data_IF_042590674395
#
_entry.id   IF_042590674395
#
_cell.length_a   1.000
_cell.length_b   1.000
_cell.length_c   1.000
_cell.angle_alpha   90.00
_cell.angle_beta   90.00
_cell.angle_gamma   90.00
#
_symmetry.space_group_name_H-M   'P 1'
#
loop_
_entity.id
_entity.type
_entity.pdbx_description
1 polymer ?
#
# COMPACT_ATOMS: atom_id res chain seq x y z
N UNK A 1 -3.55 26.19 -28.38
CA UNK A 1 -4.81 24.90 -28.57
C UNK A 1 -3.92 23.83 -27.63
N UNK A 2 -2.32 23.79 -27.58
CA UNK A 2 -1.96 22.50 -26.45
C UNK A 2 -2.50 22.89 -25.09
N UNK A 3 -1.95 23.70 -24.83
CA UNK A 3 -2.32 24.28 -23.58
C UNK A 3 -3.76 23.95 -22.84
N UNK A 4 -4.64 24.29 -23.86
CA UNK A 4 -5.98 23.45 -23.38
C UNK A 4 -6.40 22.42 -23.24
N UNK A 5 -5.25 21.12 -24.20
CA UNK A 5 -5.55 19.45 -24.13
C UNK A 5 -4.93 19.32 -22.83
N UNK A 6 -3.62 19.95 -22.13
CA UNK A 6 -3.03 19.56 -21.22
C UNK A 6 -3.57 19.87 -19.79
N UNK A 7 -4.79 21.14 -19.97
CA UNK A 7 -5.35 21.31 -18.75
C UNK A 7 -6.64 20.14 -18.65
N UNK A 8 -7.49 20.33 -19.88
CA UNK A 8 -8.54 19.31 -19.99
C UNK A 8 -7.79 17.78 -19.45
N UNK A 9 -7.23 17.02 -19.97
CA UNK A 9 -6.31 15.87 -19.56
C UNK A 9 -5.91 15.73 -18.04
N UNK A 10 -5.38 17.08 -17.22
CA UNK A 10 -5.52 17.44 -15.97
C UNK A 10 -6.31 17.28 -15.28
N UNK A 11 -7.31 17.67 -15.28
CA UNK A 11 -8.59 17.75 -14.66
C UNK A 11 -9.55 16.30 -14.52
N UNK A 12 -9.19 15.51 -16.03
CA UNK A 12 -9.73 14.29 -15.52
C UNK A 12 -9.21 13.19 -14.79
N UNK A 13 -7.81 13.42 -15.05
CA UNK A 13 -6.90 12.71 -14.34
C UNK A 13 -7.26 12.91 -12.77
N UNK A 14 -7.83 14.00 -12.38
CA UNK A 14 -8.09 14.00 -10.84
C UNK A 14 -9.30 13.79 -10.04
N UNK A 15 -10.39 13.99 -11.31
CA UNK A 15 -11.37 12.88 -11.03
C UNK A 15 -11.77 11.56 -11.33
N UNK A 16 -10.80 10.95 -12.01
CA UNK A 16 -10.37 9.35 -11.88
C UNK A 16 -10.12 9.18 -10.82
N UNK A 17 -8.82 9.84 -10.44
CA UNK A 17 -8.32 9.14 -9.09
C UNK A 17 -8.82 9.80 -7.49
N UNK A 18 -9.95 11.14 -7.79
CA UNK A 18 -10.68 10.98 -6.75
C UNK A 18 -11.92 9.68 -6.65
N UNK A 19 -12.44 9.39 -7.66
CA UNK A 19 -13.35 8.54 -8.12
C UNK A 19 -12.89 7.42 -7.64
N UNK A 20 -11.57 6.89 -7.86
CA UNK A 20 -11.03 5.90 -7.38
C UNK A 20 -10.74 5.68 -5.77
N UNK A 21 -10.92 6.57 -5.25
CA UNK A 21 -10.33 6.49 -3.55
C UNK A 21 -12.23 6.58 -3.20
N UNK A 22 -12.73 7.07 -3.74
CA UNK A 22 -14.39 7.29 -3.93
C UNK A 22 -14.77 5.78 -3.76
N UNK A 23 -14.98 5.01 -4.69
CA UNK A 23 -15.56 3.98 -4.62
C UNK A 23 -14.66 2.74 -3.64
N UNK A 24 -13.41 3.04 -3.08
CA UNK A 24 -12.85 2.14 -2.24
C UNK A 24 -13.50 2.27 -0.83
N UNK A 25 -13.70 3.54 -0.73
CA UNK A 25 -14.34 4.01 0.51
C UNK A 25 -16.16 3.90 0.68
N UNK A 26 -16.51 3.88 -0.90
CA UNK A 26 -17.83 3.27 -0.23
C UNK A 26 -17.81 1.79 -0.14
N UNK A 27 -17.30 1.24 -1.12
CA UNK A 27 -17.05 -0.60 -0.84
C UNK A 27 -16.42 -0.97 0.67
N UNK A 28 -15.44 -0.11 1.07
CA UNK A 28 -14.95 -0.51 2.44
C UNK A 28 -17.04 -0.04 3.33
N UNK A 29 -17.13 1.15 3.57
CA UNK A 29 -18.28 1.64 4.26
C UNK A 29 -19.38 0.09 4.43
N UNK A 30 -19.80 -0.28 3.07
CA UNK A 30 -20.54 -1.33 2.85
C UNK A 30 -19.88 -2.79 3.35
N UNK A 31 -19.29 -2.92 2.88
CA UNK A 31 -18.24 -4.53 3.44
C UNK A 31 -17.99 -4.86 4.69
N UNK A 32 -17.71 -3.53 5.44
CA UNK A 32 -17.28 -3.79 7.00
C UNK A 32 -18.98 -3.29 7.75
N UNK A 33 -20.38 -3.17 6.69
CA UNK A 33 -21.13 -2.69 7.54
C UNK A 33 -21.22 -1.45 8.51
N UNK A 34 -20.85 -0.51 8.09
CA UNK A 34 -20.94 0.82 8.93
C UNK A 34 -21.43 1.67 8.29
N UNK A 35 -22.46 1.34 6.71
CA UNK A 35 -23.73 1.94 6.43
C UNK A 35 -24.49 0.75 6.06
N UNK A 36 -25.65 1.32 6.23
CA UNK A 36 -27.07 0.60 5.51
C UNK A 36 -27.39 0.64 3.93
N UNK A 37 -27.80 -0.79 3.30
CA UNK A 37 -27.90 0.16 2.01
C UNK A 37 -29.25 -1.05 1.55
N UNK A 38 -30.38 -0.01 0.58
CA UNK A 38 -30.86 -0.42 0.31
C UNK A 38 -31.62 -0.38 -0.92
N UNK A 39 -32.10 -0.79 -1.91
CA UNK A 39 -32.32 -1.10 -3.03
C UNK A 39 -33.69 -0.75 -3.65
N UNK A 40 -33.83 -0.17 -4.88
CA UNK A 40 -35.49 0.12 -4.93
C UNK A 40 -35.93 -0.91 -6.14
N UNK A 41 -34.98 -1.34 -6.78
CA UNK A 41 -35.15 -1.45 -8.33
C UNK A 41 -34.11 -2.63 -8.87
N UNK A 42 -34.53 -3.97 -8.84
CA UNK A 42 -33.64 -4.80 -9.68
C UNK A 42 -31.76 -4.17 -9.08
N UNK A 43 -31.27 -4.23 -8.09
CA UNK A 43 -29.85 -4.20 -7.94
C UNK A 43 -28.99 -3.18 -8.70
N UNK A 44 -28.92 -2.62 -9.38
CA UNK A 44 -28.79 -1.69 -10.23
C UNK A 44 -28.28 -0.64 -9.61
N UNK A 45 -28.82 0.28 -8.30
CA UNK A 45 -28.82 1.04 -8.19
C UNK A 45 -29.25 0.89 -6.54
N UNK A 46 -28.10 1.25 -5.86
CA UNK A 46 -27.90 0.99 -4.39
C UNK A 46 -28.41 2.73 -3.60
N UNK A 47 -28.74 2.30 -2.85
CA UNK A 47 -29.04 3.75 -1.57
C UNK A 47 -27.99 3.23 0.02
N UNK A 48 -26.87 3.77 -0.25
CA UNK A 48 -26.32 4.07 1.08
C UNK A 48 -27.26 5.32 2.19
N UNK A 49 -27.05 5.12 3.71
CA UNK A 49 -27.97 5.36 4.52
C UNK A 49 -27.55 4.94 6.23
N UNK A 50 -27.93 5.99 7.09
CA UNK A 50 -27.59 5.87 8.49
C UNK A 50 -28.69 5.12 8.97
N UNK A 51 -28.12 3.60 9.99
CA UNK A 51 -28.90 2.49 9.89
C UNK A 51 -30.26 2.49 11.40
N UNK A 52 -29.70 4.26 12.30
CA UNK A 52 -30.57 4.74 13.10
C UNK A 52 -31.91 5.92 12.49
N UNK A 53 -31.57 6.55 11.10
CA UNK A 53 -31.80 7.42 10.84
C UNK A 53 -33.62 7.43 10.78
N UNK A 54 -34.22 7.97 11.72
CA UNK A 54 -35.90 8.00 12.31
C UNK A 54 -36.68 9.34 11.01
N UNK A 55 -36.02 9.76 10.25
CA UNK A 55 -36.38 10.79 9.62
C UNK A 55 -37.00 10.51 8.52
N UNK A 56 -38.26 11.54 7.59
CA UNK A 56 -38.86 10.58 7.03
C UNK A 56 -38.05 10.49 5.58
N UNK A 57 -37.14 11.95 5.30
CA UNK A 57 -36.27 11.73 4.39
C UNK A 57 -34.77 12.07 4.89
N UNK A 58 -34.14 10.89 5.21
CA UNK A 58 -33.18 10.93 5.46
C UNK A 58 -31.87 11.56 4.23
N UNK A 59 -30.66 11.77 4.50
CA UNK A 59 -29.71 12.55 3.59
C UNK A 59 -29.33 10.90 3.13
N UNK A 60 -29.13 11.01 1.96
CA UNK A 60 -28.84 9.35 1.32
C UNK A 60 -27.85 9.39 0.09
N UNK A 61 -26.76 8.42 -0.33
CA UNK A 61 -25.71 8.26 -1.35
C UNK A 61 -26.36 7.17 -2.08
N UNK A 62 -26.22 8.08 -3.11
CA UNK A 62 -26.71 6.62 -4.49
C UNK A 62 -25.35 6.75 -5.21
N UNK A 63 -25.62 5.10 -5.51
CA UNK A 63 -24.58 4.34 -6.41
C UNK A 63 -25.15 3.77 -7.60
N UNK A 64 -24.47 3.99 -8.47
CA UNK A 64 -24.97 2.92 -9.34
C UNK A 64 -23.88 2.27 -9.37
N UNK A 65 -24.34 0.68 -9.86
CA UNK A 65 -23.21 -0.58 -9.88
C UNK A 65 -23.64 -1.09 -11.49
N UNK A 66 -22.20 -1.47 -11.97
CA UNK A 66 -22.48 -2.54 -12.86
C UNK A 66 -23.05 -3.79 -13.36
N UNK A 67 -24.02 -4.06 -14.36
CA UNK A 67 -24.62 -4.71 -14.68
C UNK A 67 -23.87 -6.34 -14.19
N UNK A 68 -24.92 -6.97 -13.67
CA UNK A 68 -24.22 -8.47 -13.20
C UNK A 68 -23.58 -8.47 -11.90
N UNK A 69 -23.19 -7.51 -11.36
CA UNK A 69 -22.26 -7.03 -10.14
C UNK A 69 -23.36 -8.40 -9.20
N UNK A 70 -22.81 -8.98 -8.39
CA UNK A 70 -23.49 -9.75 -7.44
C UNK A 70 -23.11 -9.18 -6.06
N UNK A 71 -24.15 -8.45 -6.12
CA UNK A 71 -24.32 -7.71 -4.86
C UNK A 71 -25.95 -8.08 -4.48
N UNK A 72 -26.03 -9.08 -4.29
CA UNK A 72 -27.59 -9.64 -3.86
C UNK A 72 -27.61 -9.03 -1.92
N UNK A 73 -28.30 -8.64 -1.92
CA UNK A 73 -28.78 -8.04 -0.61
C UNK A 73 -30.21 -9.16 -0.06
N UNK A 74 -30.11 -10.71 0.47
CA UNK A 74 -30.22 -11.40 1.05
C UNK A 74 -30.56 -10.82 2.51
N UNK A 75 -31.50 -9.43 2.86
CA UNK A 75 -31.70 -9.39 4.10
C UNK A 75 -32.25 -10.86 5.18
N UNK A 76 -31.79 -11.20 5.85
CA UNK A 76 -32.12 -12.24 6.85
C UNK A 76 -33.68 -11.91 7.40
N UNK A 77 -34.79 -12.26 6.30
CA UNK A 77 -35.78 -12.86 6.50
C UNK A 77 -36.50 -12.61 8.04
N UNK A 78 -36.88 -12.21 8.87
CA UNK A 78 -37.49 -12.36 10.34
C UNK A 78 -38.35 -13.28 10.37
N UNK A 79 -38.08 -14.42 11.35
CA UNK A 79 -38.79 -15.45 11.12
C UNK A 79 -40.25 -15.76 10.94
N UNK A 80 -40.42 -16.39 10.12
CA UNK A 80 -41.89 -17.41 10.39
C UNK A 80 -41.44 -19.30 10.28
N UNK A 81 -41.69 -19.27 11.52
CA UNK A 81 -41.65 -20.92 11.84
C UNK A 81 -40.31 -21.65 10.95
N UNK A 82 -39.64 -22.17 12.45
CA UNK A 82 -38.68 -23.27 12.52
C UNK A 82 -37.53 -23.60 11.13
N UNK A 83 -37.06 -22.61 10.48
CA UNK A 83 -36.55 -23.40 9.13
C UNK A 83 -34.93 -22.80 9.59
N UNK A 84 -34.39 -23.98 9.86
CA UNK A 84 -32.78 -23.76 10.13
C UNK A 84 -31.85 -22.79 8.34
N UNK A 85 -31.72 -21.39 8.52
CA UNK A 85 -30.59 -20.77 7.64
C UNK A 85 -29.69 -21.26 7.66
N UNK A 86 -29.01 -21.91 6.27
CA UNK A 86 -27.43 -21.71 5.73
C UNK A 86 -26.91 -20.04 5.93
N UNK A 87 -25.97 -19.90 6.73
CA UNK A 87 -25.32 -18.45 6.34
C UNK A 87 -25.18 -17.57 4.93
N UNK A 88 -26.25 -16.91 4.78
CA UNK A 88 -26.35 -15.90 3.14
C UNK A 88 -24.74 -15.29 3.32
N UNK A 89 -23.90 -15.81 2.28
CA UNK A 89 -22.56 -15.01 2.04
C UNK A 89 -23.11 -13.60 1.28
N UNK A 90 -22.60 -12.93 2.30
CA UNK A 90 -23.10 -11.43 2.04
C UNK A 90 -21.66 -11.09 0.69
N UNK A 91 -22.11 -10.44 -0.50
CA UNK A 91 -21.24 -10.60 -1.53
C UNK A 91 -20.62 -9.27 -0.90
N UNK A 92 -19.07 -8.92 -1.00
CA UNK A 92 -18.03 -8.05 -1.22
C UNK A 92 -18.57 -7.09 -2.26
N UNK A 93 -18.57 -6.10 -2.09
CA UNK A 93 -19.30 -4.92 -2.79
C UNK A 93 -17.47 -4.54 -3.23
N UNK A 94 -17.43 -4.63 -4.61
CA UNK A 94 -16.13 -4.43 -5.33
C UNK A 94 -16.15 -2.96 -5.49
N UNK A 95 -14.69 -2.60 -5.26
CA UNK A 95 -14.82 -1.14 -5.75
C UNK A 95 -15.09 -0.72 -7.16
N UNK A 96 -14.73 -1.65 -8.09
CA UNK A 96 -14.32 -1.72 -9.19
C UNK A 96 -15.97 -1.87 -10.21
N UNK A 97 -17.04 -2.31 -9.21
CA UNK A 97 -18.37 -2.23 -10.04
C UNK A 97 -19.22 -0.91 -9.82
N UNK A 98 -18.96 0.12 -8.57
CA UNK A 98 -19.54 1.17 -8.58
C UNK A 98 -19.27 2.29 -9.49
N UNK A 99 -20.09 2.70 -10.30
CA UNK A 99 -20.19 3.51 -11.58
C UNK A 99 -20.12 4.81 -11.21
N UNK A 100 -19.96 5.45 -11.97
CA UNK A 100 -20.33 7.39 -11.70
C UNK A 100 -21.31 7.41 -12.53
N UNK A 101 -22.12 8.55 -12.09
CA UNK A 101 -21.85 9.05 -10.96
C UNK A 101 -22.03 8.53 -9.82
N UNK A 102 -21.40 8.94 -8.83
CA UNK A 102 -22.01 9.25 -7.18
C UNK A 102 -22.99 10.28 -6.90
N UNK A 103 -23.88 10.25 -6.37
CA UNK A 103 -25.11 11.17 -6.37
C UNK A 103 -25.15 11.17 -4.66
N UNK A 104 -25.53 12.27 -4.03
CA UNK A 104 -25.91 12.75 -2.80
C UNK A 104 -27.53 12.99 -3.26
N UNK A 105 -28.51 12.23 -2.43
CA UNK A 105 -29.53 13.10 -2.17
C UNK A 105 -29.76 13.71 -0.38
N UNK A 106 -29.99 14.72 -0.72
CA UNK A 106 -30.40 15.44 0.79
C UNK A 106 -31.85 15.44 0.87
N UNK A 107 -32.28 16.15 2.03
CA UNK A 107 -33.69 16.34 3.32
C UNK A 107 -34.27 17.06 2.42
N UNK A 108 -34.27 17.28 1.14
CA UNK A 108 -34.92 18.22 0.23
C UNK A 108 -34.98 17.30 -0.48
N UNK A 109 -34.64 16.33 -1.37
CA UNK A 109 -34.53 15.46 -2.09
C UNK A 109 -33.80 16.01 -3.58
N UNK A 110 -32.66 17.24 -3.57
CA UNK A 110 -31.71 17.38 -4.00
C UNK A 110 -30.80 16.47 -4.65
N UNK A 111 -31.05 16.23 -5.96
CA UNK A 111 -29.56 14.93 -6.14
C UNK A 111 -28.39 16.30 -6.53
N UNK A 112 -27.20 15.97 -5.41
CA UNK A 112 -25.95 16.57 -5.84
C UNK A 112 -24.89 15.42 -6.33
N UNK A 113 -24.23 15.81 -7.53
CA UNK A 113 -22.46 14.84 -7.70
C UNK A 113 -21.76 15.02 -6.68
N UNK A 114 -21.15 13.79 -6.33
CA UNK A 114 -19.88 13.51 -5.37
C UNK A 114 -18.91 12.70 -6.23
N UNK A 115 -17.65 13.42 -6.12
CA UNK A 115 -16.47 12.91 -6.88
C UNK A 115 -15.42 12.72 -5.66
N UNK A 116 -15.33 13.61 -4.68
CA UNK A 116 -13.96 13.45 -3.72
C UNK A 116 -14.72 12.72 -2.57
N UNK A 117 -13.71 12.00 -2.21
CA UNK A 117 -14.10 11.30 -1.29
C UNK A 117 -13.89 11.77 -0.16
N UNK A 118 -13.54 13.00 0.53
CA UNK A 118 -13.79 13.91 1.28
C UNK A 118 -15.48 14.10 1.51
N UNK A 119 -15.78 14.61 0.77
CA UNK A 119 -17.12 14.67 0.51
C UNK A 119 -18.05 14.02 0.73
N UNK A 120 -17.74 12.45 0.49
CA UNK A 120 -18.68 11.64 0.99
C UNK A 120 -18.32 11.36 2.13
N UNK A 121 -16.99 11.72 2.76
CA UNK A 121 -16.88 11.09 4.48
C UNK A 121 -17.17 12.33 5.06
N UNK A 122 -17.39 13.53 4.69
CA UNK A 122 -18.37 14.74 5.48
C UNK A 122 -19.93 14.26 5.93
N UNK A 123 -19.72 13.69 5.00
CA UNK A 123 -21.57 13.28 5.24
C UNK A 123 -21.86 11.71 6.06
N UNK A 124 -20.78 10.82 6.10
CA UNK A 124 -20.86 9.61 6.57
C UNK A 124 -20.26 9.65 7.61
N UNK A 125 -19.17 10.87 7.72
CA UNK A 125 -18.21 10.57 9.71
C UNK A 125 -19.36 10.84 10.38
N UNK A 126 -20.43 11.42 10.15
CA UNK A 126 -21.49 11.67 12.08
C UNK A 126 -21.72 10.45 12.17
N UNK A 127 -22.49 9.08 11.16
CA UNK A 127 -22.52 8.49 11.49
C UNK A 127 -21.82 7.31 12.23
N UNK A 128 -20.93 7.49 11.80
CA UNK A 128 -19.72 6.02 12.33
C UNK A 128 -19.00 6.71 13.29
N UNK A 129 -18.89 8.25 13.32
CA UNK A 129 -17.64 8.16 14.60
C UNK A 129 -17.90 10.11 15.17
N UNK A 130 -18.15 9.80 16.75
CA UNK A 130 -18.28 11.04 16.85
C UNK A 130 -16.73 12.12 17.20
N UNK A 131 -15.43 11.55 17.21
CA UNK A 131 -14.56 11.92 17.50
C UNK A 131 -13.63 12.60 16.69
N UNK A 132 -13.68 13.87 16.72
CA UNK A 132 -13.31 14.71 15.62
C UNK A 132 -11.80 14.80 15.33
N UNK A 133 -11.09 14.40 15.92
CA UNK A 133 -9.78 14.40 15.67
C UNK A 133 -9.30 12.82 14.94
N UNK A 134 -10.27 11.93 14.74
CA UNK A 134 -9.80 10.69 14.35
C UNK A 134 -10.70 11.14 12.94
N UNK A 135 -11.94 11.76 13.02
CA UNK A 135 -12.64 12.74 11.42
C UNK A 135 -11.68 13.64 11.00
N UNK A 136 -11.03 14.33 11.50
CA UNK A 136 -10.20 15.21 10.91
C UNK A 136 -8.77 14.06 9.92
N UNK A 137 -8.36 13.66 11.16
CA UNK A 137 -7.17 12.55 10.56
C UNK A 137 -7.95 11.80 9.27
N UNK A 138 -8.65 10.94 9.39
CA UNK A 138 -9.35 9.89 8.21
C UNK A 138 -9.53 11.05 7.00
N UNK A 139 -10.18 12.44 7.21
CA UNK A 139 -10.56 12.94 6.07
C UNK A 139 -9.32 13.32 5.64
N UNK A 140 -8.33 13.40 6.08
CA UNK A 140 -7.58 13.87 5.54
C UNK A 140 -6.14 13.12 4.64
N UNK A 141 -5.88 11.81 5.31
CA UNK A 141 -5.75 10.18 4.86
C UNK A 141 -6.21 10.24 3.55
N UNK A 142 -7.79 10.34 3.08
CA UNK A 142 -8.39 10.20 2.20
C UNK A 142 -8.06 11.11 1.05
N UNK A 143 -8.03 12.31 1.58
CA UNK A 143 -8.08 13.75 0.30
C UNK A 143 -6.27 13.17 0.41
N UNK A 144 -5.56 12.71 0.49
CA UNK A 144 -3.73 12.81 0.50
C UNK A 144 -3.71 11.97 -0.72
N UNK A 145 -4.62 10.56 0.35
CA UNK A 145 -4.63 9.54 -0.97
C UNK A 145 -4.84 9.90 -2.25
N UNK A 146 -6.15 10.46 -2.33
CA UNK A 146 -6.44 11.10 -3.79
C UNK A 146 -5.76 11.74 -4.63
N UNK A 147 -5.25 12.54 -4.16
CA UNK A 147 -4.00 13.90 -4.38
C UNK A 147 -2.87 12.65 -5.00
N UNK A 148 -2.22 11.97 -4.34
CA UNK A 148 -1.31 11.07 -4.64
C UNK A 148 -1.84 10.07 -5.97
N UNK A 149 -3.03 9.57 -5.84
CA UNK A 149 -3.75 8.71 -6.86
C UNK A 149 -3.23 9.79 -7.99
N UNK A 150 -4.00 10.73 -8.02
CA UNK A 150 -3.57 11.86 -9.56
C UNK A 150 -2.13 11.95 -10.01
N UNK A 151 -1.22 12.17 -9.15
CA UNK A 151 0.42 12.04 -9.63
C UNK A 151 0.31 10.51 -10.23
N UNK A 152 -0.29 9.70 -9.63
CA UNK A 152 0.51 8.01 -9.92
C UNK A 152 0.05 8.02 -11.24
N UNK A 153 -1.67 8.08 -11.56
CA UNK A 153 -2.18 8.02 -12.65
C UNK A 153 -1.19 8.77 -13.86
N UNK A 154 -1.09 10.43 -13.42
CA UNK A 154 0.13 11.09 -14.53
C UNK A 154 1.03 10.70 -15.05
N UNK A 155 1.88 9.88 -13.88
CA UNK A 155 2.82 9.09 -13.82
C UNK A 155 3.10 7.85 -14.87
N UNK A 156 2.06 7.12 -14.84
CA UNK A 156 1.51 5.87 -15.56
C UNK A 156 1.24 6.25 -17.40
N UNK A 157 0.91 7.28 -17.74
CA UNK A 157 0.87 7.98 -19.01
C UNK A 157 2.42 8.22 -19.77
N UNK A 158 3.11 8.54 -18.95
CA UNK A 158 4.52 8.33 -18.87
C UNK A 158 5.62 6.62 -19.31
N UNK A 159 4.47 6.27 -18.52
CA UNK A 159 5.79 4.99 -18.17
C UNK A 159 4.77 3.68 -18.15
N UNK A 160 4.80 2.67 -18.80
CA UNK A 160 4.33 1.77 -19.52
C UNK A 160 4.49 0.52 -18.35
N UNK A 161 3.26 -0.33 -18.43
CA UNK A 161 3.56 -1.75 -17.21
C UNK A 161 4.36 -1.94 -17.76
N UNK A 162 5.27 -2.79 -16.49
CA UNK A 162 6.94 -3.75 -17.07
C UNK A 162 5.96 -5.05 -18.14
N UNK A 163 6.99 -5.70 -18.67
CA UNK A 163 7.07 -7.12 -19.34
C UNK A 163 7.71 -8.28 -18.64
N UNK A 164 7.36 -8.89 -19.25
CA UNK A 164 8.34 -10.26 -18.63
C UNK A 164 9.67 -10.29 -19.16
N UNK A 165 11.01 -10.38 -18.43
CA UNK A 165 12.30 -10.07 -18.13
C UNK A 165 12.83 -8.43 -18.00
N UNK A 166 11.68 -7.98 -17.32
CA UNK A 166 11.99 -6.49 -16.67
C UNK A 166 12.73 -7.17 -15.10
N UNK A 167 13.04 -5.83 -14.88
CA UNK A 167 13.54 -6.00 -13.17
C UNK A 167 12.39 -5.94 -12.41
N UNK A 168 12.80 -6.70 -11.13
CA UNK A 168 11.55 -6.73 -10.16
C UNK A 168 11.85 -5.06 -9.74
N UNK A 169 12.41 -4.28 -9.39
CA UNK A 169 12.15 -2.80 -9.16
C UNK A 169 11.27 -1.91 -9.97
N UNK A 170 11.23 -2.64 -11.45
CA UNK A 170 10.23 -1.86 -12.55
C UNK A 170 8.97 -2.62 -11.98
N UNK A 171 8.74 -3.54 -11.52
CA UNK A 171 7.44 -4.22 -10.93
C UNK A 171 6.86 -3.68 -10.11
N UNK A 172 8.01 -3.78 -8.70
CA UNK A 172 7.90 -2.63 -7.71
C UNK A 172 7.12 -1.27 -7.70
N UNK A 173 7.46 -0.67 -9.22
CA UNK A 173 7.67 0.54 -9.29
C UNK A 173 6.79 1.18 -9.99
N UNK A 174 5.86 -0.01 -10.43
CA UNK A 174 4.70 0.24 -11.82
C UNK A 174 3.29 -0.57 -10.88
N UNK A 175 3.52 -0.50 -9.77
CA UNK A 175 2.02 -0.93 -9.10
C UNK A 175 1.42 0.99 -9.05
N UNK A 176 0.31 1.14 -10.07
CA UNK A 176 0.05 2.79 -10.07
C UNK A 176 -1.18 2.89 -9.23
N UNK A 177 -2.32 1.81 -9.18
CA UNK A 177 -3.57 1.76 -8.27
C UNK A 177 -3.10 1.67 -7.08
N UNK A 178 -2.56 0.86 -6.55
CA UNK A 178 -2.32 1.10 -5.31
C UNK A 178 -2.91 -0.56 -5.00
N UNK A 179 -3.24 -0.60 -3.31
CA UNK A 179 -4.47 -1.24 -2.63
C UNK A 179 -5.77 -1.39 -3.51
N UNK A 180 -6.47 -2.78 -4.24
CA UNK A 180 -7.57 -2.64 -5.12
C UNK A 180 -8.30 -2.16 -4.32
N UNK A 181 -8.68 -2.47 -2.53
CA UNK A 181 -9.89 -2.54 -1.84
C UNK A 181 -9.75 -1.12 -0.73
N UNK A 182 -8.54 -0.60 -0.37
CA UNK A 182 -8.28 -0.20 0.86
C UNK A 182 -8.61 1.71 0.70
N UNK A 183 -9.53 2.58 1.11
CA UNK A 183 -9.55 3.91 0.70
C UNK A 183 -8.38 4.48 0.77
N UNK A 184 -7.40 4.36 1.49
CA UNK A 184 -5.87 5.06 1.81
C UNK A 184 -4.98 4.73 0.93
N UNK A 185 -5.39 3.85 -0.07
CA UNK A 185 -4.49 3.14 -1.04
C UNK A 185 -3.23 3.48 -1.39
N UNK A 186 -3.53 5.01 -1.36
CA UNK A 186 -2.25 5.69 -2.08
C UNK A 186 -1.82 7.01 -0.89
N UNK A 187 -2.24 6.77 0.07
CA UNK A 187 -1.62 7.61 1.70
C UNK A 187 -0.09 7.29 1.97
N UNK A 188 0.18 8.69 1.65
CA UNK A 188 1.36 9.05 2.42
C UNK A 188 1.49 10.31 3.40
N UNK A 189 0.72 9.97 4.38
CA UNK A 189 0.15 10.97 5.02
C UNK A 189 1.49 11.17 6.13
N UNK A 190 2.15 12.81 6.35
CA UNK A 190 2.77 12.86 7.61
C UNK A 190 2.03 12.79 8.99
N UNK A 191 2.54 12.89 9.92
CA UNK A 191 1.85 12.48 11.58
C UNK A 191 3.29 13.63 12.24
N UNK A 192 2.84 14.78 13.33
CA UNK A 192 4.07 15.26 13.61
C UNK A 192 5.29 14.61 14.47
N UNK A 193 6.51 14.76 14.38
CA UNK A 193 7.34 15.61 13.74
C UNK A 193 6.79 15.80 12.37
N UNK A 194 7.26 15.08 11.52
CA UNK A 194 7.20 15.04 10.21
C UNK A 194 6.53 16.03 9.28
N UNK A 195 6.96 16.50 8.15
CA UNK A 195 6.27 17.41 7.50
C UNK A 195 5.59 16.81 6.43
N UNK A 196 4.31 17.40 5.57
CA UNK A 196 3.41 16.96 4.65
C UNK A 196 4.70 16.53 3.60
N UNK A 197 4.67 15.75 3.05
CA UNK A 197 5.30 15.55 0.97
C UNK A 197 4.83 15.99 0.56
N UNK A 198 4.30 16.80 -0.71
CA UNK A 198 3.72 16.66 -1.37
C UNK A 198 4.53 16.12 -2.55
N UNK A 199 4.17 15.09 -3.17
CA UNK A 199 4.41 14.04 -4.33
C UNK A 199 4.11 14.69 -5.95
N UNK A 200 4.84 15.35 -6.00
CA UNK A 200 4.66 16.45 -7.85
C UNK A 200 5.23 15.59 -8.50
N UNK A 201 6.80 14.87 -8.28
CA UNK A 201 7.36 14.18 -9.42
C UNK A 201 7.42 12.71 -8.64
N UNK A 202 6.81 11.55 -9.22
CA UNK A 202 6.63 10.48 -8.97
C UNK A 202 8.01 9.72 -8.92
N UNK A 203 8.78 9.88 -10.12
CA UNK A 203 10.19 9.95 -10.64
C UNK A 203 10.82 9.95 -9.46
N UNK A 204 11.10 10.91 -8.92
CA UNK A 204 12.06 11.49 -7.92
C UNK A 204 11.67 11.14 -6.07
N UNK A 205 10.45 11.04 -6.41
CA UNK A 205 9.96 9.78 -5.16
C UNK A 205 10.22 8.93 -4.92
N UNK A 206 10.36 8.11 -6.11
CA UNK A 206 11.12 6.74 -6.10
C UNK A 206 12.14 6.87 -5.85
N UNK A 207 13.19 7.84 -6.16
CA UNK A 207 14.68 7.82 -6.04
C UNK A 207 14.54 8.42 -4.42
N UNK A 208 14.20 7.46 -3.67
CA UNK A 208 14.95 7.80 -2.14
C UNK A 208 16.44 8.19 -1.33
N UNK A 209 16.23 9.22 -1.44
CA UNK A 209 17.90 9.95 -0.60
C UNK A 209 17.80 8.95 0.88
N UNK A 210 19.63 8.55 0.74
CA UNK A 210 19.27 7.05 1.88
C UNK A 210 20.58 7.98 2.74
N UNK A 211 20.46 8.77 3.51
CA UNK A 211 21.77 9.14 4.53
C UNK A 211 22.36 7.73 5.39
N UNK A 212 23.52 8.20 6.43
CA UNK A 212 24.08 6.95 7.11
C UNK A 212 24.10 8.15 7.96
N UNK A 213 23.72 7.34 9.01
CA UNK A 213 23.79 8.28 10.68
C UNK A 213 24.91 7.35 11.46
N UNK A 214 25.42 8.01 12.68
CA UNK A 214 26.22 7.73 13.47
C UNK A 214 25.53 7.72 14.72
N UNK A 215 24.83 6.76 15.65
CA UNK A 215 24.15 6.09 16.77
C UNK A 215 25.53 5.57 17.56
N UNK A 216 25.54 5.74 19.34
CA UNK A 216 25.78 5.63 20.60
C UNK A 216 25.59 3.80 20.17
N UNK A 217 26.15 2.84 20.59
CA UNK A 217 26.26 1.45 20.24
C UNK A 217 25.08 0.96 21.70
N UNK A 218 25.41 1.52 22.87
CA UNK A 218 24.63 1.31 24.22
C UNK A 218 23.11 2.03 23.42
N UNK A 219 22.77 2.72 22.51
CA UNK A 219 21.01 2.46 22.15
C UNK A 219 21.03 2.07 21.12
N UNK A 220 21.52 1.01 20.74
CA UNK A 220 21.32 0.19 19.58
C UNK A 220 21.43 -1.25 19.82
N UNK A 221 20.11 -2.41 19.64
CA UNK A 221 20.27 -3.20 19.75
C UNK A 221 20.82 -4.17 17.93
N UNK A 222 21.49 -4.93 18.11
CA UNK A 222 21.99 -5.74 16.99
C UNK A 222 21.52 -7.07 16.89
N UNK A 223 20.60 -7.47 15.59
CA UNK A 223 20.20 -8.75 15.22
C UNK A 223 20.98 -9.09 14.36
N UNK A 224 21.54 -10.22 14.44
CA UNK A 224 22.32 -11.37 13.07
C UNK A 224 23.36 -10.38 12.95
N UNK A 225 23.77 -10.79 12.00
CA UNK A 225 25.08 -9.99 11.63
C UNK A 225 25.27 -8.79 10.88
N UNK A 226 24.44 -7.94 10.96
CA UNK A 226 24.07 -6.58 10.39
C UNK A 226 25.25 -5.69 10.34
N UNK A 227 26.10 -5.29 10.74
CA UNK A 227 27.37 -4.52 10.93
C UNK A 227 28.37 -4.93 9.71
N UNK A 228 28.60 -6.61 9.60
CA UNK A 228 29.02 -7.01 8.44
C UNK A 228 28.85 -7.46 7.28
N UNK A 229 27.32 -7.49 7.32
CA UNK A 229 26.35 -7.69 6.39
C UNK A 229 26.48 -6.21 5.22
N UNK A 230 26.46 -5.22 6.42
CA UNK A 230 26.08 -4.12 5.74
C UNK A 230 27.79 -3.09 5.38
N UNK A 231 28.94 -3.77 5.73
CA UNK A 231 29.91 -3.22 5.30
C UNK A 231 30.41 -3.23 3.93
N UNK A 232 29.90 -4.01 3.19
CA UNK A 232 30.32 -3.76 1.66
C UNK A 232 29.55 -2.72 0.97
N UNK A 233 28.37 -2.13 1.95
CA UNK A 233 27.57 -1.15 1.35
C UNK A 233 28.38 0.46 1.77
N UNK A 234 29.23 0.08 3.00
CA UNK A 234 29.43 1.01 3.87
C UNK A 234 30.88 1.02 2.92
N UNK A 235 31.47 0.54 2.51
CA UNK A 235 33.06 0.64 1.86
C UNK A 235 32.56 1.17 0.87
N UNK A 236 31.52 0.91 -0.01
CA UNK A 236 31.15 1.81 -1.56
C UNK A 236 31.12 3.36 -1.38
N UNK A 237 30.82 4.07 -0.03
CA UNK A 237 30.23 4.91 0.09
C UNK A 237 31.78 5.56 0.78
N UNK A 238 32.86 4.83 1.22
CA UNK A 238 34.09 5.78 1.68
C UNK A 238 33.98 6.04 3.00
N UNK A 239 33.35 5.53 3.92
CA UNK A 239 32.89 5.86 5.25
C UNK A 239 33.59 5.61 6.62
N UNK A 240 34.78 4.09 6.09
CA UNK A 240 35.22 3.58 7.44
C UNK A 240 36.59 4.70 7.88
N UNK A 241 37.27 4.55 8.91
CA UNK A 241 36.76 3.35 10.31
C UNK A 241 35.39 4.17 11.11
N UNK A 242 34.81 2.78 11.61
CA UNK A 242 34.22 3.71 12.49
C UNK A 242 34.08 3.26 13.92
N UNK A 243 34.35 4.18 14.94
CA UNK A 243 34.21 3.66 16.17
C UNK A 243 33.94 2.61 16.96
N UNK A 244 34.49 2.06 17.74
CA UNK A 244 34.16 0.50 18.79
C UNK A 244 32.07 0.88 19.40
N UNK A 245 31.98 2.24 20.02
CA UNK A 245 31.20 2.68 20.86
C UNK A 245 29.87 2.95 19.53
N UNK A 246 30.60 2.94 18.49
CA UNK A 246 29.28 3.45 17.54
C UNK A 246 28.71 2.46 16.48
N UNK A 247 27.80 2.98 16.20
CA UNK A 247 27.17 1.68 15.18
C UNK A 247 27.07 3.39 13.58
N UNK A 248 26.82 2.17 12.71
CA UNK A 248 26.24 3.32 11.53
C UNK A 248 25.36 2.44 11.19
N UNK A 249 23.99 3.49 11.16
CA UNK A 249 22.68 3.14 10.48
C UNK A 249 22.31 3.82 9.51
N UNK A 250 22.06 3.23 7.99
CA UNK A 250 20.95 3.95 6.90
C UNK A 250 19.69 4.02 7.63
N UNK A 251 19.31 5.14 7.04
CA UNK A 251 18.07 5.85 7.08
C UNK A 251 17.45 6.62 6.19
N UNK A 252 16.29 6.92 5.58
CA UNK A 252 16.06 8.17 4.60
C UNK A 252 15.97 9.05 4.99
N UNK A 253 17.00 10.23 4.37
CA UNK A 253 16.52 11.94 4.66
C UNK A 253 15.73 12.42 5.16
N UNK A 254 14.36 12.07 5.16
CA UNK A 254 13.34 12.44 5.47
C UNK A 254 12.94 11.99 6.65
N UNK A 255 13.46 10.91 6.99
CA UNK A 255 13.29 10.07 8.48
C UNK A 255 14.27 10.94 9.59
N UNK A 256 15.22 11.42 9.21
CA UNK A 256 16.32 12.50 10.59
C UNK A 256 15.27 13.31 11.57
N UNK A 257 14.22 13.94 11.03
CA UNK A 257 13.45 14.98 11.94
C UNK A 257 12.80 13.82 13.04
N UNK A 258 12.43 12.84 12.46
CA UNK A 258 11.88 11.84 13.86
C UNK A 258 12.19 11.50 14.33
N UNK A 259 13.82 10.75 14.22
CA UNK A 259 14.98 10.70 14.77
C UNK A 259 15.54 11.53 15.86
N UNK A 260 15.46 12.62 15.72
CA UNK A 260 15.69 13.69 16.37
C UNK A 260 14.67 14.15 17.28
N UNK A 261 13.31 14.20 17.15
CA UNK A 261 12.38 14.56 17.86
C UNK A 261 12.57 13.24 19.52
N UNK A 262 12.82 11.89 18.85
CA UNK A 262 12.82 10.87 19.32
C UNK A 262 13.84 10.02 20.29
N UNK A 263 14.88 11.13 19.91
CA UNK A 263 16.15 10.34 20.45
C UNK A 263 17.44 11.38 20.15
N UNK A 264 16.82 12.42 20.64
CA UNK A 264 17.61 13.85 20.28
C UNK A 264 18.71 13.79 19.21
N UNK A 265 19.83 14.59 19.50
CA UNK A 265 20.59 15.12 18.72
C UNK A 265 21.83 14.35 18.49
N UNK A 266 22.25 12.81 19.24
CA UNK A 266 23.16 12.03 19.48
C UNK A 266 23.63 11.11 18.40
N UNK A 267 21.97 11.28 17.22
CA UNK A 267 22.25 10.75 15.79
C UNK A 267 23.03 12.00 14.91
N UNK A 268 24.04 11.91 15.04
CA UNK A 268 24.72 12.39 13.53
C UNK A 268 24.66 11.99 12.42
N UNK A 269 24.17 12.73 11.18
CA UNK A 269 24.58 12.87 10.15
C UNK A 269 26.12 12.63 9.59
N UNK A 270 26.36 11.26 9.14
CA UNK A 270 27.78 11.27 8.18
C UNK A 270 27.74 12.00 7.08
N UNK A 271 28.71 12.80 6.76
CA UNK A 271 29.22 13.25 5.75
C UNK A 271 29.47 12.54 4.86
N UNK A 272 29.11 12.07 3.57
CA UNK A 272 29.19 11.45 2.39
C UNK A 272 29.37 12.19 1.16
N UNK A 273 31.15 11.88 0.97
CA UNK A 273 31.31 12.78 -0.61
C UNK A 273 30.09 12.26 -1.82
N UNK A 274 29.22 11.68 -1.78
CA UNK A 274 28.37 10.85 -2.51
C UNK A 274 27.06 10.72 -2.45
N UNK A 275 26.03 11.35 -3.13
CA UNK A 275 25.09 11.20 -2.88
C UNK A 275 24.08 9.65 -2.87
N UNK A 276 23.89 9.29 -2.02
CA UNK A 276 22.94 7.70 -1.98
C UNK A 276 21.72 7.77 -2.26
N UNK A 277 21.25 7.43 -3.59
CA UNK A 277 20.00 7.09 -3.91
C UNK A 277 19.84 5.45 -3.62
N UNK A 278 18.42 5.36 -3.27
CA UNK A 278 17.70 3.33 -3.16
C UNK A 278 16.59 4.06 -3.62
N UNK A 279 16.41 2.40 -4.79
CA UNK A 279 15.15 2.71 -5.48
C UNK A 279 13.84 1.92 -5.00
N UNK A 280 13.03 2.99 -3.88
CA UNK A 280 11.79 2.45 -3.15
C UNK A 280 10.86 1.54 -4.30
N UNK A 281 11.06 0.95 -2.94
CA UNK A 281 9.85 -0.61 -3.36
C UNK A 281 8.00 -0.42 -3.34
N UNK A 282 7.54 -1.37 -3.33
CA UNK A 282 6.01 -0.66 -3.54
C UNK A 282 5.22 -0.56 -1.88
N UNK A 283 6.38 -0.82 -0.96
CA UNK A 283 5.96 -1.12 0.47
C UNK A 283 6.38 0.43 0.81
N UNK A 284 6.81 1.58 -0.29
CA UNK A 284 7.59 2.79 0.24
C UNK A 284 8.67 3.09 0.91
N UNK A 285 8.87 1.51 2.16
CA UNK A 285 9.89 2.01 3.17
C UNK A 285 10.96 0.58 3.05
N UNK A 286 10.66 0.32 1.85
CA UNK A 286 11.98 -0.76 1.56
C UNK A 286 12.84 -0.14 0.27
N UNK A 287 13.78 -0.36 0.49
CA UNK A 287 14.83 0.33 -1.03
C UNK A 287 15.64 -0.97 -1.54
N UNK A 288 15.50 -0.49 -2.71
CA UNK A 288 16.66 -1.62 -3.63
C UNK A 288 18.20 -0.66 -3.65
N UNK A 289 19.34 -1.21 -3.90
CA UNK A 289 20.62 -0.62 -4.15
C UNK A 289 21.29 -1.28 -5.08
N UNK A 290 21.13 -0.42 -6.04
CA UNK A 290 22.19 -1.39 -7.66
C UNK A 290 23.66 -2.31 -6.60
N UNK A 291 23.69 -3.43 -7.21
CA UNK A 291 24.89 -4.41 -6.76
C UNK A 291 25.15 -4.43 -5.34
N UNK A 292 23.94 -3.97 -4.65
CA UNK A 292 24.05 -4.31 -2.87
C UNK A 292 22.84 -5.59 -2.71
N UNK A 293 23.58 -6.55 -2.02
CA UNK A 293 23.16 -7.85 -2.11
C UNK A 293 21.74 -8.15 -1.22
N UNK A 294 21.34 -6.77 -0.43
CA UNK A 294 20.24 -6.83 0.32
C UNK A 294 19.68 -5.67 -0.12
N UNK A 295 18.01 -5.87 0.40
CA UNK A 295 16.99 -4.42 0.51
C UNK A 295 16.97 -3.49 1.75
N UNK A 296 17.40 -2.53 1.76
CA UNK A 296 16.97 -1.77 3.17
C UNK A 296 15.12 -1.96 3.33
N UNK A 297 15.09 -2.30 4.58
CA UNK A 297 13.86 -1.95 5.36
C UNK A 297 14.06 -1.34 6.16
N UNK A 298 13.51 0.05 6.24
CA UNK A 298 13.99 1.25 6.98
C UNK A 298 12.38 1.57 7.66
N UNK A 299 13.02 2.18 8.95
CA UNK A 299 11.28 3.12 9.63
C UNK A 299 11.32 4.20 8.38
N UNK A 300 9.78 4.79 8.45
CA UNK A 300 9.47 6.30 7.77
C UNK A 300 8.03 6.50 8.68
N UNK A 301 8.59 7.62 9.03
CA UNK A 301 6.94 7.97 10.05
C UNK A 301 6.32 8.72 9.45
N UNK A 302 5.62 8.01 7.91
CA UNK A 302 4.21 8.28 7.28
C UNK A 302 3.48 7.22 7.44
N UNK A 303 2.13 7.45 7.23
CA UNK A 303 1.16 6.72 7.30
C UNK A 303 1.09 6.03 6.12
N UNK A 304 1.01 5.23 5.65
CA UNK A 304 0.37 4.62 4.05
C UNK A 304 -0.16 2.76 4.30
N UNK A 305 -1.70 3.58 3.89
CA UNK A 305 -2.47 2.66 4.33
C UNK A 305 -3.18 2.23 5.48
N UNK A 306 -3.49 3.58 6.17
CA UNK A 306 -3.86 3.77 7.61
C UNK A 306 -2.66 3.24 8.69
N UNK A 307 -1.96 2.62 8.30
CA UNK A 307 -0.52 2.13 9.35
C UNK A 307 0.63 3.03 9.16
N UNK A 308 1.06 3.76 10.03
CA UNK A 308 2.18 4.19 10.40
C UNK A 308 3.84 2.89 9.73
N UNK A 309 4.58 3.41 9.18
CA UNK A 309 5.10 2.70 8.28
C UNK A 309 7.06 2.53 9.08
N UNK A 310 6.52 2.58 10.46
CA UNK A 310 7.79 2.72 11.36
C UNK A 310 7.91 0.74 11.77
N UNK A 311 9.04 0.22 12.53
CA UNK A 311 9.04 -0.85 12.76
C UNK A 311 9.49 -1.17 13.78
N UNK A 312 8.83 -1.72 14.66
CA UNK A 312 9.21 -1.79 16.45
C UNK A 312 10.22 -3.15 16.59
N UNK A 313 11.20 -3.16 17.39
CA UNK A 313 12.39 -3.82 17.94
C UNK A 313 12.14 -5.40 18.17
N UNK A 314 10.79 -5.28 18.45
CA UNK A 314 10.34 -7.22 18.91
C UNK A 314 9.86 -7.91 17.11
N UNK A 315 9.42 -7.03 16.68
CA UNK A 315 9.01 -7.46 14.88
C UNK A 315 9.89 -7.76 14.25
N UNK A 316 11.03 -6.96 14.33
CA UNK A 316 12.43 -7.00 13.63
C UNK A 316 13.30 -8.38 13.97
N UNK A 317 13.37 -8.45 15.26
CA UNK A 317 13.84 -10.12 15.57
C UNK A 317 13.04 -11.04 15.23
N UNK A 318 11.69 -11.16 15.36
CA UNK A 318 10.86 -11.86 15.09
C UNK A 318 10.67 -12.53 13.57
N UNK A 319 10.87 -11.61 12.70
CA UNK A 319 10.94 -11.34 11.42
C UNK A 319 12.48 -12.33 10.95
N UNK A 320 13.16 -12.36 11.49
CA UNK A 320 14.71 -13.00 11.55
C UNK A 320 14.75 -14.43 12.18
N UNK A 321 14.25 -14.25 13.36
CA UNK A 321 13.95 -16.02 13.90
C UNK A 321 12.69 -16.48 13.00
N UNK A 322 12.19 -16.01 12.45
CA UNK A 322 10.60 -16.97 11.67
C UNK A 322 11.25 -17.16 10.08
N UNK A 323 12.49 -16.30 10.20
CA UNK A 323 13.10 -16.23 8.34
C UNK A 323 13.87 -17.87 8.66
N UNK A 324 14.48 -17.60 9.36
CA UNK A 324 15.28 -18.90 9.74
C UNK A 324 14.47 -20.53 10.32
N UNK A 325 13.40 -19.96 10.65
CA UNK A 325 12.36 -21.37 10.85
C UNK A 325 11.71 -21.80 9.70
N UNK A 326 11.23 -20.66 8.60
CA UNK A 326 10.81 -21.15 7.55
C UNK A 326 11.59 -21.67 6.38
N UNK A 327 13.40 -21.70 6.35
CA UNK A 327 14.43 -22.72 6.04
C UNK A 327 14.37 -23.81 6.18
N UNK A 328 13.87 -24.02 7.21
CA UNK A 328 13.94 -25.48 8.10
C UNK A 328 12.79 -26.35 8.17
N UNK A 329 11.89 -25.52 7.72
CA UNK A 329 10.17 -26.04 7.29
C UNK A 329 9.59 -26.18 6.38
N UNK A 330 10.48 -25.65 4.96
CA UNK A 330 9.46 -25.58 4.00
C UNK A 330 9.73 -26.82 3.00
N UNK A 331 8.69 -27.27 2.24
CA UNK A 331 8.64 -28.24 1.80
C UNK A 331 9.43 -28.94 0.64
N UNK A 332 10.05 -27.89 -0.20
CA UNK A 332 11.19 -28.00 -1.45
C UNK A 332 11.86 -26.74 -1.18
N UNK A 333 12.68 -26.42 -1.16
CA UNK A 333 13.43 -25.22 -1.61
C UNK A 333 13.93 -24.56 -2.83
N UNK A 334 13.14 -25.52 -3.69
CA UNK A 334 13.66 -24.84 -5.20
C UNK A 334 11.84 -24.28 -5.58
N UNK A 335 11.15 -24.68 -4.97
CA UNK A 335 10.19 -24.25 -5.53
C UNK A 335 9.31 -22.94 -4.64
N UNK A 336 9.98 -23.16 -3.56
CA UNK A 336 9.42 -21.48 -2.64
C UNK A 336 10.58 -20.54 -2.00
N UNK A 337 10.77 -19.64 -2.34
CA UNK A 337 12.22 -18.76 -2.25
C UNK A 337 11.65 -17.94 -1.11
N UNK A 338 12.23 -17.62 0.46
CA UNK A 338 11.95 -16.63 1.27
C UNK A 338 13.06 -15.95 1.24
N UNK A 339 12.80 -14.37 0.85
CA UNK A 339 13.44 -12.93 0.97
C UNK A 339 13.54 -13.36 2.16
N UNK A 340 14.66 -13.87 2.88
CA UNK A 340 15.10 -13.91 4.13
C UNK A 340 15.43 -12.59 4.97
N UNK A 341 15.24 -12.18 6.04
CA UNK A 341 15.26 -11.05 6.91
C UNK A 341 16.24 -11.24 7.80
N UNK A 342 17.94 -11.18 7.39
CA UNK A 342 18.80 -11.51 7.93
C UNK A 342 19.77 -10.90 9.35
N UNK A 343 19.73 -9.58 9.28
CA UNK A 343 19.65 -9.45 10.15
C UNK A 343 19.03 -7.50 10.99
N UNK A 344 18.92 -7.11 11.86
CA UNK A 344 18.17 -5.95 11.96
C UNK A 344 19.03 -4.90 12.80
N UNK A 345 19.10 -3.46 12.96
CA UNK A 345 19.24 -2.52 13.71
C UNK A 345 18.35 -2.17 14.40
N UNK A 346 17.87 -1.71 15.51
CA UNK A 346 16.80 -1.40 16.10
C UNK A 346 17.34 -0.01 17.37
N UNK A 347 16.52 0.74 17.46
CA UNK A 347 16.71 1.70 18.73
C UNK A 347 16.18 0.56 20.04
N UNK A 348 17.27 0.84 21.08
CA UNK A 348 17.47 0.03 22.40
C UNK A 348 16.50 0.52 23.43
N UNK A 349 15.91 2.15 22.78
CA UNK A 349 14.57 2.81 24.10
C UNK A 349 13.72 1.84 24.49
N UNK A 350 13.71 1.62 25.83
CA UNK A 350 12.45 0.92 26.60
C UNK A 350 11.53 0.93 26.03
N UNK A 351 10.63 2.27 25.35
CA UNK A 351 9.42 2.69 24.72
C UNK A 351 9.33 2.36 23.41
N UNK A 352 8.42 1.06 23.32
CA UNK A 352 8.34 0.38 21.97
C UNK A 352 7.72 1.60 20.99
N UNK A 353 7.46 2.56 21.33
CA UNK A 353 6.59 3.48 20.55
C UNK A 353 7.51 4.61 20.33
N UNK A 354 8.70 4.81 21.10
CA UNK A 354 9.37 6.17 20.51
C UNK A 354 10.63 5.04 19.54
N UNK A 355 10.78 3.91 20.26
CA UNK A 355 11.83 2.81 19.43
C UNK A 355 11.79 2.26 17.37
N UNK A 356 10.40 2.39 17.74
CA UNK A 356 9.96 1.87 16.21
C UNK A 356 10.47 3.03 15.43
N UNK A 357 10.85 4.43 15.80
CA UNK A 357 11.21 5.54 14.53
C UNK A 357 12.70 5.19 14.21
N UNK A 358 13.52 3.93 14.92
CA UNK A 358 14.49 3.94 14.64
C UNK A 358 14.85 2.97 14.32
N UNK A 359 15.14 2.50 13.28
CA UNK A 359 14.92 0.65 12.49
C UNK A 359 15.26 0.45 11.44
N UNK A 360 16.46 -0.14 11.22
CA UNK A 360 17.09 -0.92 9.52
C UNK A 360 16.50 -2.27 9.91
N UNK A 361 16.61 -2.68 8.31
CA UNK A 361 16.29 -4.72 8.40
C UNK A 361 17.12 -4.77 7.01
N UNK A 362 17.71 -5.97 6.83
CA UNK A 362 18.68 -6.30 6.06
C UNK A 362 17.59 -7.47 5.24
N UNK A 363 17.03 -7.10 3.75
CA UNK A 363 16.21 -8.73 3.38
C UNK A 363 17.02 -8.89 2.10
N UNK A 364 17.87 -10.53 1.94
CA UNK A 364 17.98 -10.63 0.63
C UNK A 364 17.10 -10.29 -0.50
N UNK A 365 18.08 -9.60 -1.59
CA UNK A 365 17.53 -9.69 -3.01
C UNK A 365 17.48 -10.87 -3.49
N UNK A 366 16.32 -11.23 -3.91
CA UNK A 366 16.50 -12.63 -4.54
C UNK A 366 16.46 -12.37 -6.69
N UNK A 367 16.84 -11.46 -6.83
CA UNK A 367 16.83 -10.87 -8.54
C UNK A 367 17.74 -11.62 -8.72
N UNK A 368 19.38 -11.40 -8.17
CA UNK A 368 20.61 -12.63 -9.10
C UNK A 368 20.56 -13.87 -9.04
N UNK A 369 19.31 -14.62 -7.91
CA UNK A 369 19.28 -15.68 -7.70
C UNK A 369 18.18 -16.38 -9.45
N UNK A 370 17.33 -15.42 -9.09
CA UNK A 370 16.09 -15.70 -10.45
C UNK A 370 17.20 -15.43 -11.65
N UNK A 371 17.96 -14.40 -11.92
CA UNK A 371 18.93 -14.13 -13.31
C UNK A 371 19.72 -15.49 -13.54
N UNK A 372 20.30 -16.26 -12.44
CA UNK A 372 21.46 -17.23 -12.38
C UNK A 372 20.35 -18.07 -12.95
N UNK A 373 19.03 -18.59 -12.96
CA UNK A 373 18.21 -19.85 -13.05
C UNK A 373 17.22 -19.57 -14.07
N UNK A 374 18.00 -18.18 -15.10
CA UNK A 374 17.10 -17.77 -16.25
C UNK A 374 15.83 -17.42 -15.78
N UNK A 375 15.01 -17.15 -15.18
CA UNK A 375 14.10 -16.91 -14.54
C UNK A 375 13.38 -14.95 -13.96
N UNK A 376 12.74 -14.99 -14.44
CA UNK A 376 12.19 -13.52 -13.92
C UNK A 376 11.09 -13.31 -12.59
N UNK A 377 11.44 -12.48 -11.57
CA UNK A 377 10.44 -11.93 -11.05
C UNK A 377 9.41 -10.89 -10.90
N UNK A 378 8.39 -11.38 -10.47
CA UNK A 378 6.97 -10.41 -10.77
C UNK A 378 6.51 -10.01 -9.78
N UNK A 379 5.98 -8.62 -9.61
CA UNK A 379 4.78 -8.60 -8.55
C UNK A 379 3.64 -8.55 -8.63
N UNK A 380 2.94 -9.72 -8.17
CA UNK A 380 1.62 -9.57 -8.21
C UNK A 380 0.60 -8.45 -8.37
N UNK A 381 0.64 -8.21 -7.64
CA UNK A 381 -0.42 -6.42 -7.41
C UNK A 381 -0.28 -5.99 -8.90
N UNK A 382 1.05 -5.51 -9.26
CA UNK A 382 1.20 -4.92 -10.79
C UNK A 382 0.48 -5.90 -11.86
N UNK A 383 0.04 -7.13 -11.54
CA UNK A 383 -0.13 -8.33 -12.53
C UNK A 383 -2.23 -7.66 -12.67
N UNK A 384 -2.42 -6.99 -11.64
CA UNK A 384 -4.32 -6.43 -11.66
C UNK A 384 -4.33 -5.04 -11.69
N UNK A 385 -2.86 -4.41 -12.60
CA UNK A 385 -3.20 -3.22 -12.81
C UNK A 385 -4.42 -3.53 -13.71
N UNK A 386 -4.90 -2.06 -14.22
CA UNK A 386 -6.24 -2.10 -15.15
C UNK A 386 -5.53 -0.86 -15.88
N UNK A 387 -6.07 -0.94 -17.52
CA UNK A 387 -5.77 0.03 -18.27
C UNK A 387 -6.83 0.40 -18.25
N UNK A 388 -6.50 2.23 -18.10
CA UNK A 388 -7.25 3.37 -18.60
C UNK A 388 -8.58 3.46 -19.65
N UNK A 389 -7.69 2.86 -20.46
CA UNK A 389 -7.96 2.77 -21.70
C UNK A 389 -9.05 1.59 -22.71
N UNK A 390 -9.32 0.42 -22.15
CA UNK A 390 -10.26 -0.79 -22.50
C UNK A 390 -10.01 -1.66 -21.47
N UNK A 391 -9.98 -1.29 -20.23
CA UNK A 391 -10.31 -1.69 -18.46
C UNK A 391 -9.92 -3.52 -19.10
N UNK A 392 -8.77 -3.69 -19.67
CA UNK A 392 -8.27 -4.47 -19.42
C UNK A 392 -6.68 -4.76 -18.60
N UNK A 393 -7.27 -6.21 -17.74
CA UNK A 393 -6.20 -6.22 -16.84
C UNK A 393 -4.81 -6.50 -17.07
N UNK A 394 -3.48 -6.32 -16.69
CA UNK A 394 -2.10 -6.32 -17.25
C UNK A 394 -1.79 -7.73 -17.64
N UNK A 395 -2.35 -8.55 -16.25
CA UNK A 395 -2.20 -9.93 -17.13
C UNK A 395 -2.85 -10.50 -17.88
N UNK A 396 -3.72 -10.25 -18.52
CA UNK A 396 -4.45 -10.83 -19.71
C UNK A 396 -3.95 -10.24 -21.00
N UNK A 397 -2.78 -8.93 -21.13
CA UNK A 397 -1.93 -8.48 -22.18
C UNK A 397 -0.84 -9.29 -22.03
N UNK A 398 -0.04 -9.30 -20.50
CA UNK A 398 1.38 -10.18 -20.53
C UNK A 398 1.50 -11.71 -21.34
N UNK A 399 0.07 -12.30 -20.84
CA UNK A 399 0.06 -13.86 -21.13
C UNK A 399 -0.89 -14.16 -22.28
N UNK A 400 -0.87 -13.06 -23.06
CA UNK A 400 -2.26 -13.44 -24.26
C UNK A 400 -3.30 -13.99 -23.77
N UNK A 401 -4.15 -13.82 -22.46
CA UNK A 401 -5.58 -14.67 -22.08
C UNK A 401 -6.60 -14.06 -22.53
N UNK A 402 -7.02 -14.13 -23.78
CA UNK A 402 -8.13 -13.93 -24.52
C UNK A 402 -9.41 -14.59 -24.98
N UNK A 403 -9.41 -15.62 -24.32
CA UNK A 403 -10.14 -16.73 -23.96
C UNK A 403 -10.72 -17.29 -22.74
N UNK A 404 -11.64 -17.51 -22.40
CA UNK A 404 -11.66 -17.72 -20.85
C UNK A 404 -11.24 -18.68 -20.51
N UNK A 405 -11.21 -20.08 -21.43
CA UNK A 405 -10.33 -21.42 -21.46
C UNK A 405 -8.80 -21.09 -20.94
N UNK A 406 -8.08 -20.42 -22.01
CA UNK A 406 -6.82 -19.75 -21.53
C UNK A 406 -6.79 -18.89 -20.03
N UNK A 407 -7.61 -18.35 -20.02
CA UNK A 407 -7.73 -17.53 -18.41
C UNK A 407 -7.76 -18.55 -17.17
N UNK A 408 -8.84 -19.99 -16.98
CA UNK A 408 -8.68 -21.03 -16.62
C UNK A 408 -7.88 -21.38 -16.39
N UNK A 409 -7.00 -21.78 -17.23
CA UNK A 409 -5.78 -23.09 -17.61
C UNK A 409 -4.77 -22.15 -16.96
N UNK A 410 -4.31 -20.98 -16.83
CA UNK A 410 -3.47 -20.13 -16.74
C UNK A 410 -3.70 -20.05 -15.05
N UNK A 411 -4.96 -19.74 -14.50
CA UNK A 411 -5.13 -19.64 -13.15
C UNK A 411 -5.11 -20.97 -12.81
N UNK A 412 -5.38 -21.86 -13.44
CA UNK A 412 -5.27 -23.29 -12.67
C UNK A 412 -3.89 -23.79 -12.47
N UNK A 413 -2.43 -23.14 -13.54
CA UNK A 413 -1.46 -23.88 -13.30
C UNK A 413 -0.45 -22.85 -12.27
N UNK A 414 -1.16 -20.78 -11.77
CA UNK A 414 -0.99 -20.68 -10.59
C UNK A 414 -1.21 -21.10 -9.30
N UNK A 415 -2.38 -21.81 -9.54
CA UNK A 415 -2.88 -21.99 -7.80
C UNK A 415 -2.22 -23.98 -7.52
N UNK A 416 -1.43 -24.11 -8.86
CA UNK A 416 -1.08 -25.57 -8.56
C UNK A 416 0.21 -25.87 -8.47
N UNK A 417 1.26 -24.01 -8.99
CA UNK A 417 2.05 -24.15 -8.30
C UNK A 417 2.43 -23.04 -7.62
N UNK A 418 1.80 -22.56 -6.66
CA UNK A 418 1.56 -21.61 -5.74
C UNK A 418 3.16 -21.04 -5.25
N UNK A 419 4.14 -21.29 -5.50
CA UNK A 419 5.35 -20.89 -4.59
C UNK A 419 6.25 -20.25 -5.68
N UNK A 420 5.86 -19.75 -7.10
CA UNK A 420 6.99 -19.44 -7.72
C UNK A 420 7.18 -17.61 -7.63
N UNK A 421 6.68 -17.25 -6.80
CA UNK A 421 6.45 -15.95 -6.90
C UNK A 421 6.69 -15.32 -5.07
N UNK A 422 7.57 -14.60 -5.33
CA UNK A 422 8.66 -14.21 -3.98
C UNK A 422 6.82 -13.67 -2.98
N UNK A 423 7.17 -14.80 -1.88
CA UNK A 423 5.92 -14.47 -0.62
C UNK A 423 6.94 -13.24 0.32
N UNK A 424 6.84 -12.18 0.21
CA UNK A 424 7.21 -11.56 1.54
C UNK A 424 6.31 -11.98 2.49
N UNK A 425 7.01 -12.74 3.17
CA UNK A 425 5.99 -13.27 4.79
C UNK A 425 6.17 -12.14 5.55
N UNK A 426 5.05 -11.49 5.45
CA UNK A 426 4.39 -11.51 7.00
C UNK A 426 3.60 -12.46 7.02
N UNK A 427 2.62 -12.50 8.05
CA UNK A 427 1.74 -14.31 8.35
C UNK A 427 0.39 -13.44 7.85
N UNK A 428 0.41 -12.22 7.03
CA UNK A 428 -1.11 -11.83 6.31
C UNK A 428 0.16 -11.61 4.62
N UNK A 429 -0.72 -12.55 3.89
CA UNK A 429 -0.88 -12.67 2.33
C UNK A 429 -1.76 -11.47 1.63
N UNK A 430 -1.42 -10.44 1.75
CA UNK A 430 -1.63 -9.19 1.45
C UNK A 430 -1.32 -8.91 0.10
N UNK A 431 -1.40 -9.35 -1.61
CA UNK A 431 -1.55 -8.72 -2.54
C UNK A 431 -0.54 -7.50 -2.63
#
# INVERSE_FOLDING_TARGET
MASNKNYWDGVKLAEEAALQTTTRLLAALVNESLVSVTSEDNVSSVFLGFLKEQNAKPTRIMVHLRWGSKYRLEMPVAQHAGQVFTPIIVPELNPADILDPIMIEDHNGLLQRLYRPEDVFDIVSPWICDDQEVVAKLRGELQNSAYNQEKWLQFALSHPLPVLGAPLIEWEQRCFRGHPTHPMHRSFFASPPMQPIQIDDIGKFLDAEIIVILVPRSRIHLDGPFEASLKPFLDKLNILPVPADQVLLPCFAEQLPAIHAHFGTDAERVIVKTRLCGQRQVSMRTVSIPGFPFHLKMAVSYTITSAMRTMTPWTARMCIEISQLLQNIMPDPDLLWVARKTAAACSADPDFERAKHLSVMLREDLEPKACELGQCLVLPATLFEISSKDRIAHVVRLFGLTTVEARKDWFRKYVAHPPLFIFVFSFLASL
#
